data_IF_014427091451
#
_entry.id   IF_014427091451
#
_cell.length_a   1.000
_cell.length_b   1.000
_cell.length_c   1.000
_cell.angle_alpha   90.00
_cell.angle_beta   90.00
_cell.angle_gamma   90.00
#
_symmetry.space_group_name_H-M   'P 1'
#
loop_
_entity.id
_entity.type
_entity.pdbx_description
1 polymer ?
#
# COMPACT_ATOMS: atom_id res chain seq x y z
N UNK A 1 -15.12 -13.00 1.37
CA UNK A 1 -16.37 -13.74 2.13
C UNK A 1 -15.76 -13.64 3.82
N UNK A 2 -16.46 -13.58 4.50
CA UNK A 2 -16.47 -13.82 6.20
C UNK A 2 -16.78 -15.57 6.48
N UNK A 3 -15.61 -16.01 7.10
CA UNK A 3 -16.10 -17.67 7.60
C UNK A 3 -17.06 -17.24 8.93
N UNK A 4 -16.85 -17.05 9.75
CA UNK A 4 -18.11 -17.03 10.79
C UNK A 4 -19.35 -15.84 10.36
N UNK A 5 -19.53 -14.85 9.60
CA UNK A 5 -20.07 -14.18 9.94
C UNK A 5 -21.70 -14.17 8.47
N UNK A 6 -22.84 -14.84 8.84
CA UNK A 6 -23.59 -15.39 7.33
C UNK A 6 -24.84 -13.90 7.87
N UNK A 7 -24.59 -12.93 7.60
CA UNK A 7 -25.63 -11.35 7.33
C UNK A 7 -27.09 -11.86 6.71
N UNK A 8 -26.77 -12.81 5.45
CA UNK A 8 -27.79 -13.35 4.44
C UNK A 8 -28.48 -14.73 5.17
N UNK A 9 -28.89 -14.84 6.31
CA UNK A 9 -29.72 -16.23 6.84
C UNK A 9 -30.16 -17.07 5.83
N UNK A 10 -30.53 -16.30 4.46
CA UNK A 10 -31.63 -16.73 3.47
C UNK A 10 -30.65 -17.54 2.72
N UNK A 11 -29.58 -16.79 2.61
CA UNK A 11 -28.94 -17.43 1.36
C UNK A 11 -28.71 -19.11 1.83
N UNK A 12 -28.57 -19.82 0.38
CA UNK A 12 -28.98 -21.25 0.39
C UNK A 12 -27.46 -22.04 0.35
N UNK A 13 -26.20 -20.87 0.09
CA UNK A 13 -24.62 -21.45 -0.23
C UNK A 13 -24.21 -21.63 0.66
N UNK A 14 -24.17 -22.62 1.73
CA UNK A 14 -23.25 -23.00 2.70
C UNK A 14 -21.40 -22.41 2.31
N UNK A 15 -21.31 -22.80 0.73
CA UNK A 15 -19.55 -22.59 0.78
C UNK A 15 -19.18 -21.11 0.49
N UNK A 16 -18.12 -20.79 1.16
CA UNK A 16 -17.41 -19.85 0.99
C UNK A 16 -16.55 -19.53 -0.08
N UNK A 17 -17.04 -20.91 -1.12
CA UNK A 17 -15.75 -20.49 -2.50
C UNK A 17 -16.81 -20.00 -3.53
N UNK A 18 -17.96 -20.24 -2.90
CA UNK A 18 -18.97 -19.24 -4.61
C UNK A 18 -18.94 -18.06 -4.26
N UNK A 19 -18.11 -17.14 -3.63
CA UNK A 19 -17.85 -15.70 -4.16
C UNK A 19 -16.97 -15.60 -5.57
N UNK A 20 -15.38 -16.43 -5.27
CA UNK A 20 -14.77 -16.58 -5.87
C UNK A 20 -15.50 -17.76 -7.35
N UNK A 21 -16.13 -18.58 -7.37
CA UNK A 21 -16.63 -19.37 -8.82
C UNK A 21 -17.61 -18.29 -9.48
N UNK A 22 -18.84 -17.20 -8.49
CA UNK A 22 -19.61 -16.37 -9.38
C UNK A 22 -18.45 -15.84 -10.72
N UNK A 23 -17.32 -15.10 -9.60
CA UNK A 23 -16.48 -13.79 -10.33
C UNK A 23 -15.49 -14.56 -11.13
N UNK A 24 -15.30 -15.82 -11.05
CA UNK A 24 -14.30 -16.04 -12.31
C UNK A 24 -14.35 -16.13 -13.86
N UNK A 25 -15.58 -16.89 -14.27
CA UNK A 25 -15.76 -15.96 -15.65
C UNK A 25 -15.72 -14.55 -16.00
N UNK A 26 -15.78 -13.70 -15.04
CA UNK A 26 -16.35 -12.47 -15.55
C UNK A 26 -14.45 -11.96 -15.11
N UNK A 27 -13.97 -12.00 -14.85
CA UNK A 27 -12.49 -11.93 -14.15
C UNK A 27 -11.36 -12.99 -15.56
N UNK A 28 -12.01 -13.74 -15.63
CA UNK A 28 -11.16 -14.55 -17.41
C UNK A 28 -11.96 -13.57 -18.81
N UNK A 29 -12.93 -13.10 -18.25
CA UNK A 29 -13.12 -12.35 -19.71
C UNK A 29 -12.60 -10.86 -19.54
N UNK A 30 -12.35 -10.37 -18.55
CA UNK A 30 -11.62 -9.11 -18.47
C UNK A 30 -10.17 -8.87 -18.39
N UNK A 31 -9.52 -10.39 -18.22
CA UNK A 31 -7.86 -10.32 -17.99
C UNK A 31 -7.28 -9.86 -16.27
N UNK A 32 -8.52 -10.17 -15.71
CA UNK A 32 -8.50 -10.00 -14.48
C UNK A 32 -7.45 -11.01 -13.54
N UNK A 33 -6.52 -11.35 -13.22
CA UNK A 33 -6.29 -12.26 -12.19
C UNK A 33 -7.16 -12.34 -10.95
N UNK A 34 -7.94 -13.37 -10.45
CA UNK A 34 -9.04 -13.23 -9.43
C UNK A 34 -8.12 -14.40 -8.66
N UNK A 35 -7.83 -14.14 -7.41
CA UNK A 35 -7.07 -14.76 -6.48
C UNK A 35 -8.02 -15.01 -5.36
N UNK A 36 -8.57 -16.61 -4.71
CA UNK A 36 -8.99 -17.02 -3.96
C UNK A 36 -8.91 -16.66 -2.48
N UNK A 37 -9.30 -16.07 -2.06
CA UNK A 37 -9.49 -16.12 -0.67
C UNK A 37 -10.87 -15.66 -0.01
N UNK A 38 -10.62 -15.43 2.06
CA UNK A 38 -11.38 -15.43 2.55
C UNK A 38 -10.87 -14.88 3.78
N UNK A 39 -11.53 -14.16 4.61
CA UNK A 39 -11.43 -13.96 6.04
C UNK A 39 -11.84 -14.76 7.10
N UNK A 40 -11.06 -14.68 7.20
CA UNK A 40 -11.14 -15.58 9.16
C UNK A 40 -11.57 -14.19 10.49
N UNK A 41 -12.54 -14.21 10.32
CA UNK A 41 -13.34 -13.09 10.96
C UNK A 41 -13.38 -13.81 12.29
N UNK A 42 -12.74 -13.32 13.22
CA UNK A 42 -12.81 -12.99 14.98
C UNK A 42 -13.16 -12.04 15.42
N UNK A 43 -13.27 -12.07 16.85
CA UNK A 43 -13.04 -10.66 17.70
C UNK A 43 -12.08 -10.73 18.05
N UNK A 44 -11.46 -9.59 18.83
CA UNK A 44 -10.30 -8.77 19.56
C UNK A 44 -9.75 -9.64 20.63
N UNK A 45 -8.88 -10.34 20.60
CA UNK A 45 -7.28 -10.73 19.68
C UNK A 45 -8.04 -12.34 18.87
N UNK A 46 -7.56 -12.56 17.97
CA UNK A 46 -6.70 -11.63 17.22
C UNK A 46 -7.13 -10.81 16.81
N UNK A 47 -8.83 -10.21 16.44
CA UNK A 47 -9.03 -10.51 15.09
C UNK A 47 -9.33 -10.54 13.89
N UNK A 48 -9.46 -9.82 12.74
CA UNK A 48 -9.74 -10.39 11.02
C UNK A 48 -8.44 -10.33 10.70
N UNK A 49 -8.23 -11.54 9.97
CA UNK A 49 -7.42 -11.54 8.60
C UNK A 49 -7.66 -12.08 7.52
N UNK A 50 -7.56 -12.01 6.21
CA UNK A 50 -7.55 -12.50 4.89
C UNK A 50 -6.31 -13.41 5.03
N UNK A 51 -6.73 -14.39 4.41
CA UNK A 51 -5.50 -15.91 3.79
C UNK A 51 -6.29 -15.71 2.69
N UNK A 52 -4.93 -15.67 1.53
CA UNK A 52 -5.24 -15.39 0.10
C UNK A 52 -4.43 -16.92 -0.66
N UNK A 53 -4.76 -16.89 -2.00
CA UNK A 53 -4.17 -17.83 -2.40
C UNK A 53 -4.73 -19.49 -2.21
N UNK A 54 -6.24 -19.39 -1.67
CA UNK A 54 -6.70 -20.99 -1.31
C UNK A 54 -6.85 -21.78 -2.05
N UNK A 55 -7.05 -22.61 -2.52
CA UNK A 55 -7.65 -24.00 -3.58
C UNK A 55 -9.11 -24.14 -2.20
N UNK A 56 -9.25 -24.08 -1.32
CA UNK A 56 -10.97 -24.30 -1.25
C UNK A 56 -10.65 -23.54 0.60
N UNK A 57 -11.73 -22.38 0.21
CA UNK A 57 -12.16 -21.67 1.65
C UNK A 57 -12.91 -22.12 2.72
N UNK A 58 -13.61 -23.46 2.43
CA UNK A 58 -14.60 -23.96 3.43
C UNK A 58 -13.51 -24.61 4.07
N UNK A 59 -12.51 -25.13 4.22
CA UNK A 59 -11.17 -25.58 5.22
C UNK A 59 -10.93 -24.85 6.12
N UNK A 60 -11.37 -23.36 6.08
CA UNK A 60 -10.79 -22.63 7.19
C UNK A 60 -11.51 -22.49 8.04
N UNK A 61 -13.46 -22.96 7.47
CA UNK A 61 -14.36 -22.95 8.72
C UNK A 61 -13.78 -23.58 9.78
N UNK A 62 -13.49 -23.14 10.67
CA UNK A 62 -12.75 -23.91 12.20
C UNK A 62 -13.31 -23.70 13.47
N UNK A 63 -13.92 -24.20 14.34
CA UNK A 63 -14.01 -23.95 15.53
C UNK A 63 -13.10 -23.05 16.58
N UNK A 64 -11.71 -23.63 16.58
CA UNK A 64 -10.85 -22.50 17.06
C UNK A 64 -9.98 -22.00 15.97
N UNK A 65 -9.40 -20.45 16.49
CA UNK A 65 -9.33 -19.53 15.37
C UNK A 65 -7.90 -20.69 15.23
N UNK A 66 -6.74 -20.83 15.77
CA UNK A 66 -5.53 -21.67 15.53
C UNK A 66 -5.86 -22.53 14.18
N UNK A 67 -6.98 -23.26 14.42
CA UNK A 67 -7.13 -24.52 13.41
C UNK A 67 -7.29 -23.66 11.72
N UNK A 68 -8.10 -22.38 11.73
CA UNK A 68 -8.18 -21.65 10.67
C UNK A 68 -6.73 -21.71 10.20
N UNK A 69 -6.16 -20.77 10.77
CA UNK A 69 -4.48 -20.31 10.15
C UNK A 69 -3.45 -21.45 10.03
N UNK A 70 -3.95 -22.80 10.45
CA UNK A 70 -2.90 -24.31 10.12
C UNK A 70 -3.95 -24.63 9.24
N UNK A 71 -5.07 -24.56 8.75
CA UNK A 71 -6.12 -24.76 7.33
C UNK A 71 -5.34 -24.01 6.53
N UNK A 72 -5.13 -23.09 6.54
CA UNK A 72 -4.66 -21.98 5.44
C UNK A 72 -3.60 -22.39 5.23
N UNK A 73 -2.60 -22.13 6.14
CA UNK A 73 -1.22 -22.43 5.87
C UNK A 73 -0.87 -23.86 5.30
N UNK A 74 -1.52 -24.86 5.46
CA UNK A 74 -1.52 -26.17 4.80
C UNK A 74 -2.17 -25.96 3.06
N UNK A 75 -2.53 -24.71 3.01
CA UNK A 75 -2.71 -24.32 1.11
C UNK A 75 -1.73 -23.50 0.87
N UNK A 76 -0.96 -23.29 1.74
CA UNK A 76 0.46 -22.20 1.57
C UNK A 76 -0.21 -21.04 1.19
N UNK A 77 -1.07 -20.31 1.79
CA UNK A 77 -1.71 -18.83 2.16
C UNK A 77 -1.06 -18.38 2.06
N UNK A 78 -1.16 -16.62 1.55
CA UNK A 78 -0.73 -15.41 2.34
C UNK A 78 -1.27 -15.30 3.42
N UNK A 79 -1.32 -14.71 4.47
CA UNK A 79 -2.26 -14.85 5.62
C UNK A 79 -1.86 -13.16 5.73
N UNK A 80 -2.79 -12.07 6.15
CA UNK A 80 -2.23 -10.86 6.72
C UNK A 80 -3.54 -9.93 7.46
N UNK A 81 -3.27 -9.37 8.19
CA UNK A 81 -3.98 -8.99 9.88
C UNK A 81 -4.36 -7.86 9.17
N UNK A 82 -6.23 -7.79 9.19
CA UNK A 82 -7.30 -6.72 8.69
C UNK A 82 -7.30 -5.40 9.40
N UNK A 83 -7.30 -4.27 8.70
CA UNK A 83 -7.75 -3.05 9.81
C UNK A 83 -7.44 -2.64 11.02
N UNK A 84 -6.21 -2.95 11.49
CA UNK A 84 -5.84 -3.02 12.97
C UNK A 84 -6.72 -1.76 13.81
N UNK A 85 -6.44 -0.68 12.95
CA UNK A 85 -6.99 0.37 13.94
C UNK A 85 -8.49 0.31 13.74
N UNK A 86 -9.31 -0.69 13.74
CA UNK A 86 -10.71 -0.84 13.80
C UNK A 86 -11.31 0.04 14.99
N UNK A 87 -12.36 0.52 15.25
CA UNK A 87 -12.57 1.45 16.04
C UNK A 87 -13.68 0.57 17.16
N UNK A 88 -14.75 -0.54 16.55
CA UNK A 88 -15.41 -1.52 16.52
C UNK A 88 -14.29 -2.49 17.32
N UNK A 89 -13.03 -2.99 17.34
CA UNK A 89 -12.22 -3.62 17.89
C UNK A 89 -11.26 -3.08 18.76
N UNK A 90 -10.65 -2.29 18.27
CA UNK A 90 -9.40 -1.18 19.42
C UNK A 90 -10.18 0.12 19.30
N UNK A 91 -10.84 0.54 20.28
CA UNK A 91 -11.62 1.80 20.37
C UNK A 91 -10.84 2.84 21.04
N UNK A 92 -10.25 2.61 21.90
CA UNK A 92 -8.90 3.31 22.31
C UNK A 92 -7.69 3.87 21.83
N UNK A 93 -6.93 2.49 21.98
CA UNK A 93 -5.93 2.44 20.35
C UNK A 93 -5.42 0.75 20.23
N UNK A 94 -4.63 0.92 18.86
CA UNK A 94 -4.49 0.07 18.50
C UNK A 94 -2.75 -0.44 19.03
N UNK A 95 -3.20 -1.84 19.31
CA UNK A 95 -1.92 -2.84 20.10
C UNK A 95 -1.98 -4.07 19.26
N UNK A 96 -0.77 -4.45 19.59
CA UNK A 96 -0.12 -5.85 19.49
C UNK A 96 -0.51 -7.01 20.40
N UNK A 97 -1.37 -7.66 20.31
CA UNK A 97 -1.79 -8.76 21.62
C UNK A 97 -0.78 -9.66 21.57
N UNK A 98 -0.93 -10.61 22.55
CA UNK A 98 0.27 -11.88 22.55
C UNK A 98 -0.85 -13.00 21.49
N UNK A 99 -1.58 -13.04 21.00
CA UNK A 99 -2.25 -13.49 19.97
C UNK A 99 -1.36 -13.20 19.09
N UNK A 100 -1.33 -12.33 18.22
CA UNK A 100 -0.13 -11.19 16.85
C UNK A 100 0.88 -11.87 17.13
N UNK A 101 1.89 -11.72 18.43
CA UNK A 101 3.35 -12.49 18.80
C UNK A 101 3.53 -14.00 18.45
N UNK A 102 1.98 -15.08 18.94
CA UNK A 102 1.85 -15.93 18.26
C UNK A 102 1.83 -16.34 17.00
N UNK A 103 0.75 -15.72 16.28
CA UNK A 103 0.71 -15.85 14.81
C UNK A 103 2.07 -15.68 14.11
N UNK A 104 2.72 -14.57 14.28
CA UNK A 104 3.88 -13.97 13.85
C UNK A 104 4.96 -14.74 13.70
N UNK A 105 5.37 -15.87 15.12
CA UNK A 105 6.71 -16.25 15.74
C UNK A 105 6.29 -17.57 15.34
N UNK A 106 5.12 -18.15 15.32
CA UNK A 106 4.79 -19.09 14.68
C UNK A 106 4.71 -18.97 12.75
N UNK A 107 4.33 -18.37 12.07
CA UNK A 107 4.79 -17.94 10.78
C UNK A 107 3.72 -18.14 10.14
N UNK A 108 2.43 -17.62 10.94
CA UNK A 108 1.35 -17.49 10.17
C UNK A 108 0.82 -16.14 10.48
N UNK A 109 1.18 -15.34 10.18
CA UNK A 109 1.29 -13.68 9.96
C UNK A 109 2.76 -13.29 8.55
N UNK A 110 1.92 -12.83 7.24
CA UNK A 110 2.88 -12.53 6.50
C UNK A 110 2.87 -10.96 6.20
N UNK A 111 1.58 -10.49 6.49
CA UNK A 111 1.49 -8.82 6.23
C UNK A 111 0.48 -8.07 7.50
N UNK A 112 -0.11 -7.14 7.10
CA UNK A 112 -0.58 -6.20 8.27
C UNK A 112 -1.03 -5.57 6.88
N UNK A 113 -2.42 -4.60 6.91
CA UNK A 113 -3.03 -3.53 6.26
C UNK A 113 -2.72 -2.48 6.63
N UNK A 114 -1.64 -1.45 6.03
CA UNK A 114 -1.29 -0.20 6.99
C UNK A 114 -2.44 0.63 6.52
N UNK A 115 -3.63 0.40 6.00
CA UNK A 115 -4.33 1.57 5.58
C UNK A 115 -5.81 0.51 4.74
N UNK A 116 -6.75 0.77 5.26
CA UNK A 116 -8.10 0.05 5.11
C UNK A 116 -8.91 1.01 5.07
N UNK A 117 -9.97 1.29 3.81
CA UNK A 117 -10.55 1.69 2.78
C UNK A 117 -10.08 3.22 3.02
N UNK A 118 -10.73 3.91 4.29
CA UNK A 118 -10.05 5.59 4.29
C UNK A 118 -9.27 5.66 5.56
N UNK A 119 -9.10 5.20 6.19
CA UNK A 119 -7.96 4.88 7.78
C UNK A 119 -6.95 4.16 7.40
N UNK A 120 -5.71 5.11 7.57
CA UNK A 120 -4.28 4.51 7.40
C UNK A 120 -4.09 4.44 9.12
N UNK A 121 -3.19 3.26 9.32
CA UNK A 121 -2.67 3.07 10.41
C UNK A 121 -1.19 2.86 10.39
N UNK A 122 -0.73 4.36 11.24
CA UNK A 122 0.74 4.29 11.66
C UNK A 122 1.52 3.27 12.41
N UNK A 123 1.07 2.63 13.13
CA UNK A 123 0.90 1.77 14.34
C UNK A 123 1.43 0.38 12.84
N UNK A 124 0.27 0.24 12.23
CA UNK A 124 0.65 -1.10 11.39
C UNK A 124 2.10 -0.77 10.67
N UNK A 125 2.12 0.31 9.88
CA UNK A 125 3.17 0.53 8.84
C UNK A 125 4.71 0.67 10.08
N UNK A 126 4.74 0.39 11.26
CA UNK A 126 5.62 0.75 12.22
C UNK A 126 6.10 -1.10 12.43
N UNK A 127 4.85 -1.98 12.95
CA UNK A 127 5.32 -3.59 12.59
C UNK A 127 5.55 -3.89 11.73
N UNK A 128 4.94 -3.29 10.60
CA UNK A 128 5.19 -4.17 9.13
C UNK A 128 6.83 -3.50 9.19
N UNK A 129 7.81 -2.39 9.54
CA UNK A 129 9.25 -2.29 9.55
C UNK A 129 9.93 -2.88 10.48
N UNK A 130 9.70 -2.94 11.77
CA UNK A 130 10.54 -3.42 12.23
C UNK A 130 10.37 -5.42 12.94
N UNK A 131 9.05 -5.83 11.90
CA UNK A 131 9.02 -7.39 12.14
C UNK A 131 8.95 -7.87 10.84
N UNK A 132 9.51 -7.03 9.46
CA UNK A 132 9.50 -7.13 8.30
C UNK A 132 8.59 -7.81 7.50
N UNK A 133 7.16 -7.48 8.04
CA UNK A 133 5.91 -7.96 7.17
C UNK A 133 5.75 -7.12 5.97
N UNK A 134 4.32 -7.57 5.74
CA UNK A 134 4.05 -6.62 3.72
C UNK A 134 3.20 -5.76 4.40
N UNK A 135 3.64 -4.72 3.95
CA UNK A 135 2.33 -3.93 4.00
C UNK A 135 1.67 -4.30 3.10
N UNK A 136 0.29 -4.18 3.20
CA UNK A 136 -1.04 -4.19 2.39
C UNK A 136 -2.04 -3.05 2.97
N UNK A 137 -2.91 -2.89 1.94
CA UNK A 137 -3.49 -1.45 1.58
C UNK A 137 -4.75 -2.11 0.95
N UNK A 138 -6.15 -2.16 1.48
CA UNK A 138 -7.02 -2.95 0.81
C UNK A 138 -8.39 -1.68 0.65
N UNK A 139 -9.55 -1.88 0.24
CA UNK A 139 -10.80 -1.13 0.14
C UNK A 139 -11.84 -1.37 1.59
N UNK A 140 -12.03 -2.64 1.80
CA UNK A 140 -12.85 -3.46 2.65
C UNK A 140 -13.90 -3.20 2.03
N UNK A 141 -14.49 -3.11 0.43
CA UNK A 141 -15.66 -2.73 0.32
C UNK A 141 -16.65 -3.65 0.29
N UNK A 142 -18.12 -3.20 0.39
CA UNK A 142 -19.20 -3.97 1.18
C UNK A 142 -20.19 -3.60 0.26
N UNK A 143 -19.96 -2.62 -0.72
CA UNK A 143 -21.74 -2.24 -1.47
C UNK A 143 -20.99 -2.46 -3.22
N UNK A 144 -21.39 -1.96 -4.55
CA UNK A 144 -21.17 -1.37 -4.93
C UNK A 144 -20.13 -0.46 -5.06
N UNK A 145 -18.46 -0.40 -5.92
CA UNK A 145 -17.62 0.59 -5.67
C UNK A 145 -17.81 1.82 -5.92
N UNK A 146 -18.76 2.10 -7.22
CA UNK A 146 -19.56 3.37 -7.28
C UNK A 146 -20.17 4.45 -6.28
N UNK A 147 -20.52 3.39 -5.23
CA UNK A 147 -21.30 4.13 -4.34
C UNK A 147 -20.47 4.52 -3.27
N UNK A 148 -19.53 4.10 -3.62
CA UNK A 148 -18.24 4.54 -1.70
C UNK A 148 -17.11 5.77 -2.95
N UNK A 149 -16.55 5.50 -4.08
CA UNK A 149 -16.03 5.80 -4.86
C UNK A 149 -16.59 6.53 -6.16
N UNK A 150 -16.06 8.23 -6.37
CA UNK A 150 -16.61 8.68 -7.72
C UNK A 150 -15.14 8.61 -8.23
N UNK A 151 -15.03 7.83 -9.62
CA UNK A 151 -14.03 7.77 -10.39
C UNK A 151 -14.08 9.35 -11.16
N UNK A 152 -15.35 9.98 -11.34
CA UNK A 152 -15.24 11.20 -12.43
C UNK A 152 -14.61 12.34 -11.86
N UNK A 153 -14.93 12.28 -10.61
CA UNK A 153 -13.75 13.21 -9.52
C UNK A 153 -12.46 12.78 -9.41
N UNK A 154 -11.76 11.76 -10.03
CA UNK A 154 -10.64 10.97 -9.74
C UNK A 154 -10.37 10.40 -8.73
N UNK A 155 -11.50 10.07 -8.29
CA UNK A 155 -11.07 9.39 -6.84
C UNK A 155 -10.68 7.73 -6.74
N UNK A 156 -10.21 6.96 -6.09
CA UNK A 156 -9.74 5.78 -6.01
C UNK A 156 -9.61 5.46 -4.91
N UNK A 157 -9.82 4.24 -4.94
CA UNK A 157 -9.88 2.80 -3.91
C UNK A 157 -8.78 2.94 -3.34
N UNK A 158 -8.65 2.74 -1.59
CA UNK A 158 -7.55 2.10 -0.84
C UNK A 158 -7.10 0.71 -2.27
N UNK A 159 -5.62 0.88 -2.42
CA UNK A 159 -5.07 -0.56 -2.95
C UNK A 159 -3.37 -0.51 -2.76
N UNK A 160 -3.13 -2.12 -3.10
CA UNK A 160 -1.77 -2.58 -2.91
C UNK A 160 -1.43 -1.80 -4.38
N UNK A 161 -0.61 -1.74 -4.39
CA UNK A 161 0.52 -2.16 -5.52
C UNK A 161 1.04 -3.71 -5.60
N UNK A 162 1.94 -4.42 -6.72
CA UNK A 162 2.42 -5.22 -6.28
C UNK A 162 3.90 -5.48 -7.53
N UNK A 163 4.41 -4.89 -7.27
CA UNK A 163 6.33 -5.15 -7.96
C UNK A 163 6.55 -6.22 -8.42
N UNK A 164 5.89 -7.10 -9.44
CA UNK A 164 6.25 -8.28 -9.83
C UNK A 164 6.80 -8.36 -10.98
N UNK A 165 7.48 -9.78 -11.06
CA UNK A 165 8.38 -10.26 -12.55
C UNK A 165 7.44 -10.86 -13.45
N UNK A 166 6.46 -11.34 -13.00
CA UNK A 166 5.68 -11.86 -14.42
C UNK A 166 3.94 -11.22 -13.84
N UNK A 167 3.36 -11.01 -14.32
CA UNK A 167 2.17 -10.92 -14.39
C UNK A 167 1.31 -12.07 -14.50
N UNK A 168 1.37 -13.05 -13.04
CA UNK A 168 0.74 -13.97 -12.97
C UNK A 168 0.24 -14.32 -11.44
N UNK A 169 -0.59 -15.01 -10.99
CA UNK A 169 -1.15 -15.63 -9.47
C UNK A 169 0.58 -15.82 -8.43
N UNK A 170 1.35 -16.68 -9.14
CA UNK A 170 2.67 -16.86 -8.51
C UNK A 170 3.79 -16.21 -8.14
N UNK A 171 3.55 -15.20 -9.34
CA UNK A 171 4.36 -13.48 -9.59
C UNK A 171 4.13 -12.93 -8.31
N UNK A 172 2.93 -12.16 -8.40
CA UNK A 172 1.95 -11.89 -7.18
C UNK A 172 2.25 -12.08 -5.79
N UNK A 173 1.68 -13.65 -5.96
CA UNK A 173 2.53 -14.40 -4.04
C UNK A 173 3.84 -13.98 -4.26
N UNK A 174 4.61 -14.51 -5.18
CA UNK A 174 6.48 -13.86 -4.55
C UNK A 174 6.49 -12.33 -4.03
N UNK A 175 6.20 -11.81 -5.28
CA UNK A 175 6.55 -10.51 -4.55
C UNK A 175 5.61 -9.70 -3.08
N UNK A 176 4.94 -10.71 -2.93
CA UNK A 176 3.94 -10.32 -1.30
C UNK A 176 4.69 -10.80 -0.17
N UNK A 177 5.39 -11.84 -0.59
CA UNK A 177 6.33 -12.60 0.10
C UNK A 177 7.53 -11.81 0.25
N UNK A 178 8.00 -10.88 -1.01
CA UNK A 178 9.23 -10.41 -0.44
C UNK A 178 9.30 -9.06 -0.07
N UNK A 179 7.71 -8.40 0.08
CA UNK A 179 7.98 -7.57 0.66
C UNK A 179 7.29 -6.03 -0.27
N UNK A 180 7.37 -6.60 -1.66
CA UNK A 180 7.56 -5.86 -2.88
C UNK A 180 6.02 -4.86 -3.37
N UNK A 181 5.59 -4.52 -2.45
CA UNK A 181 4.22 -3.32 -2.21
C UNK A 181 4.56 -2.13 -1.83
N UNK A 182 3.68 -1.26 -2.50
CA UNK A 182 3.17 -0.06 -2.23
C UNK A 182 2.08 -0.06 -2.21
N UNK A 183 1.22 1.01 -1.30
CA UNK A 183 -0.09 1.02 -0.58
C UNK A 183 -0.48 2.12 -1.02
N UNK A 184 -1.41 2.60 -1.94
CA UNK A 184 -1.88 3.44 -2.18
C UNK A 184 -3.05 3.81 -1.61
N UNK A 185 -3.46 5.36 -1.23
CA UNK A 185 -4.51 5.60 -0.21
C UNK A 185 -4.36 6.98 -0.57
N UNK A 186 -5.67 7.69 -1.11
CA UNK A 186 -6.14 9.13 -1.02
C UNK A 186 -5.01 10.10 -1.05
N UNK A 187 -3.97 10.03 -2.30
CA UNK A 187 -2.83 10.53 -2.78
C UNK A 187 -1.42 9.99 -2.21
N UNK A 188 -1.57 9.45 -0.97
CA UNK A 188 -0.31 8.78 -0.26
C UNK A 188 -0.12 7.61 -0.82
N UNK A 189 1.56 6.97 -0.85
CA UNK A 189 2.03 6.18 -1.08
C UNK A 189 2.72 6.00 -0.03
N UNK A 190 2.56 4.61 0.78
CA UNK A 190 3.13 3.95 1.62
C UNK A 190 3.84 2.25 1.43
N UNK A 191 5.05 2.87 1.82
CA UNK A 191 5.90 1.39 1.49
C UNK A 191 7.27 1.38 2.52
N UNK A 192 8.42 0.77 1.81
CA UNK A 192 9.34 0.23 2.68
C UNK A 192 10.14 1.44 1.63
N UNK A 193 11.28 2.40 2.37
CA UNK A 193 11.77 3.45 1.23
C UNK A 193 12.10 3.12 -0.07
N UNK A 194 13.00 1.94 -0.06
CA UNK A 194 13.87 1.58 -1.75
C UNK A 194 12.19 1.20 -2.42
N UNK A 195 11.61 1.26 -2.36
CA UNK A 195 10.43 0.96 -3.44
C UNK A 195 9.93 2.23 -3.65
N UNK A 196 9.47 3.63 -2.97
CA UNK A 196 8.90 4.31 -2.97
C UNK A 196 10.37 5.08 -4.02
N UNK A 197 11.76 4.95 -2.96
CA UNK A 197 12.63 5.86 -4.18
C UNK A 197 12.54 5.47 -5.45
N UNK A 198 12.70 4.00 -5.55
CA UNK A 198 12.61 3.48 -7.25
C UNK A 198 11.00 3.82 -8.01
N UNK A 199 10.00 4.03 -7.19
CA UNK A 199 9.01 4.49 -7.53
C UNK A 199 8.56 5.98 -8.53
N UNK A 200 9.78 6.90 -7.45
CA UNK A 200 9.49 8.25 -7.85
C UNK A 200 10.57 8.18 -9.06
N UNK A 201 11.38 7.84 -8.85
CA UNK A 201 12.68 7.75 -9.67
C UNK A 201 12.12 7.36 -11.06
N UNK A 202 11.35 6.39 -11.06
CA UNK A 202 10.63 5.71 -12.64
C UNK A 202 9.70 6.49 -13.24
N UNK A 203 8.79 7.37 -11.85
CA UNK A 203 7.73 7.95 -12.74
C UNK A 203 8.83 9.76 -13.18
N UNK A 204 9.65 9.81 -12.24
CA UNK A 204 10.01 11.24 -12.94
C UNK A 204 11.09 11.39 -13.96
N UNK A 205 11.75 11.80 -15.23
CA UNK A 205 12.10 12.08 -16.24
C UNK A 205 12.41 13.76 -16.06
N UNK A 206 13.89 13.73 -16.04
CA UNK A 206 14.26 15.22 -16.18
C UNK A 206 14.90 15.32 -17.57
N UNK A 207 13.89 16.09 -18.41
CA UNK A 207 14.20 16.43 -19.81
C UNK A 207 15.27 17.30 -20.31
N UNK A 208 15.16 17.97 -19.16
CA UNK A 208 16.40 19.40 -19.45
C UNK A 208 16.85 19.77 -18.30
N UNK A 209 18.10 20.18 -18.56
CA UNK A 209 18.93 21.06 -17.23
C UNK A 209 19.47 22.59 -17.81
N UNK A 210 18.97 24.00 -17.80
CA UNK A 210 19.38 24.87 -18.72
C UNK A 210 20.11 25.43 -17.71
N UNK A 211 21.44 25.94 -17.67
CA UNK A 211 22.24 26.44 -16.57
C UNK A 211 22.66 27.38 -17.31
N UNK A 212 23.11 28.99 -16.54
CA UNK A 212 24.01 30.32 -17.08
C UNK A 212 24.21 30.29 -15.41
N UNK A 213 24.96 31.47 -15.48
CA UNK A 213 25.60 32.37 -14.51
C UNK A 213 25.06 32.27 -13.09
N UNK A 214 23.85 32.67 -13.29
CA UNK A 214 22.82 33.20 -11.97
C UNK A 214 21.75 32.37 -11.91
N UNK A 215 21.12 31.24 -12.62
CA UNK A 215 20.45 30.13 -12.25
C UNK A 215 20.38 28.96 -13.01
N UNK A 216 20.24 27.75 -12.46
CA UNK A 216 20.01 26.67 -13.15
C UNK A 216 18.04 26.44 -13.06
N UNK A 217 17.90 25.87 -14.50
CA UNK A 217 16.72 25.19 -14.47
C UNK A 217 16.51 23.54 -15.09
N UNK A 218 16.06 23.05 -13.97
CA UNK A 218 15.72 21.63 -14.39
C UNK A 218 13.68 21.25 -14.58
N UNK A 219 14.16 20.90 -15.78
CA UNK A 219 12.56 20.36 -16.35
C UNK A 219 12.28 19.00 -16.10
N UNK A 220 11.04 18.82 -15.53
CA UNK A 220 10.79 17.80 -14.99
C UNK A 220 9.76 16.81 -15.65
N UNK A 221 9.50 15.87 -16.06
CA UNK A 221 8.24 15.01 -16.62
C UNK A 221 7.97 14.20 -15.94
N UNK A 222 6.62 13.90 -15.35
CA UNK A 222 6.05 12.95 -15.01
C UNK A 222 5.21 12.04 -15.81
N UNK A 223 5.46 11.43 -15.99
CA UNK A 223 5.04 9.72 -16.61
C UNK A 223 3.86 8.76 -15.67
N UNK A 224 3.69 9.39 -14.62
CA UNK A 224 2.48 8.47 -13.82
C UNK A 224 1.19 9.31 -13.57
N UNK A 225 0.00 8.75 -12.49
CA UNK A 225 -0.78 8.83 -12.45
C UNK A 225 -0.68 9.19 -10.85
N UNK A 226 0.55 9.62 -10.45
CA UNK A 226 0.65 9.99 -9.00
C UNK A 226 0.63 11.43 -9.21
N UNK A 227 0.44 12.33 -8.04
CA UNK A 227 1.07 13.71 -7.73
C UNK A 227 1.66 13.36 -6.46
N UNK A 228 3.02 14.12 -6.57
CA UNK A 228 4.36 14.45 -5.71
C UNK A 228 4.28 15.84 -5.32
N UNK A 229 4.36 15.46 -3.64
CA UNK A 229 4.60 16.87 -2.84
C UNK A 229 5.86 16.67 -2.35
N UNK A 230 6.68 17.83 -3.00
CA UNK A 230 8.01 18.37 -1.99
C UNK A 230 8.16 19.62 -1.48
N UNK A 231 8.69 19.25 -0.34
CA UNK A 231 8.82 20.21 0.49
C UNK A 231 10.46 20.46 0.89
N UNK A 232 11.01 21.21 0.43
CA UNK A 232 12.17 21.67 0.86
C UNK A 232 13.26 21.31 2.68
N UNK A 233 13.49 20.62 2.81
CA UNK A 233 14.15 20.11 4.09
C UNK A 233 15.19 20.83 4.60
N UNK A 234 16.33 21.40 3.70
CA UNK A 234 17.75 22.06 4.02
C UNK A 234 17.65 23.05 3.32
N UNK A 235 18.34 23.94 3.93
CA UNK A 235 18.73 25.46 3.48
C UNK A 235 20.18 24.92 2.95
N UNK A 236 20.16 25.06 1.82
CA UNK A 236 22.08 25.17 1.33
C UNK A 236 22.19 26.68 0.52
N UNK A 237 23.41 27.64 1.12
CA UNK A 237 23.55 28.64 1.11
C UNK A 237 24.56 28.61 -0.22
N UNK A 238 23.35 29.64 -0.93
CA UNK A 238 23.54 30.08 -2.36
C UNK A 238 22.93 29.34 -3.18
N UNK A 239 22.15 27.97 -2.81
CA UNK A 239 21.16 27.96 -3.72
C UNK A 239 19.50 28.43 -3.20
N UNK A 240 19.33 28.63 -4.22
CA UNK A 240 17.62 29.51 -4.00
C UNK A 240 16.73 28.94 -4.54
N UNK A 241 15.66 28.44 -4.58
CA UNK A 241 14.35 27.64 -4.76
C UNK A 241 13.22 27.65 -3.87
N UNK A 242 12.12 27.11 -4.08
CA UNK A 242 10.80 27.65 -3.51
C UNK A 242 10.55 26.48 -2.44
N UNK A 243 10.07 27.16 -1.52
CA UNK A 243 9.61 25.85 -0.30
C UNK A 243 9.03 24.75 -0.50
N UNK A 244 8.00 24.76 -1.39
CA UNK A 244 7.37 23.44 -2.05
C UNK A 244 7.19 23.71 -3.62
N UNK A 245 6.87 22.28 -3.89
CA UNK A 245 6.08 22.02 -5.18
C UNK A 245 5.48 20.93 -5.00
N UNK A 246 4.05 21.23 -6.34
CA UNK A 246 3.73 19.97 -6.55
C UNK A 246 3.87 19.53 -8.19
N UNK A 247 3.86 18.38 -8.07
CA UNK A 247 4.24 17.65 -9.32
C UNK A 247 2.81 17.13 -10.22
N UNK A 248 2.13 17.14 -10.54
CA UNK A 248 0.56 16.56 -11.47
C UNK A 248 1.08 15.67 -12.21
N UNK A 249 0.56 14.84 -12.00
CA UNK A 249 0.34 13.88 -12.94
C UNK A 249 0.50 14.16 -14.45
N UNK A 250 1.23 13.40 -15.17
CA UNK A 250 1.38 13.05 -16.57
C UNK A 250 2.04 14.72 -17.35
N UNK A 251 2.16 15.71 -16.47
CA UNK A 251 2.34 17.24 -17.06
C UNK A 251 4.27 17.14 -16.74
N UNK A 252 4.31 18.62 -16.85
CA UNK A 252 6.13 19.15 -17.17
C UNK A 252 5.79 19.57 -15.82
N UNK A 253 6.76 19.94 -15.25
CA UNK A 253 7.36 20.46 -14.11
C UNK A 253 8.87 21.51 -14.40
N UNK A 254 8.33 22.87 -13.62
CA UNK A 254 10.06 23.32 -13.95
C UNK A 254 10.51 23.55 -12.21
N UNK A 255 11.63 23.38 -11.86
CA UNK A 255 12.19 23.79 -10.83
C UNK A 255 13.23 25.14 -11.02
N UNK A 256 12.99 26.45 -10.90
CA UNK A 256 14.60 26.94 -11.16
C UNK A 256 14.63 26.94 -9.62
N UNK A 257 16.59 27.19 -9.92
CA UNK A 257 17.51 27.49 -8.49
C UNK A 257 18.16 28.41 -9.11
N UNK A 258 18.19 29.79 -8.12
CA UNK A 258 19.13 30.81 -8.32
C UNK A 258 20.38 30.59 -7.48
N UNK A 259 21.38 30.72 -8.25
CA UNK A 259 22.62 30.57 -7.67
C UNK A 259 23.31 32.05 -7.28
N UNK A 260 23.65 31.95 -6.02
CA UNK A 260 24.06 33.33 -5.02
C UNK A 260 25.55 32.85 -4.58
N UNK A 261 26.10 33.68 -4.35
CA UNK A 261 27.83 33.89 -3.60
C UNK A 261 29.10 32.97 -4.71
N UNK A 262 28.26 33.02 -6.11
CA UNK A 262 29.65 32.21 -6.76
C UNK A 262 29.49 30.90 -7.43
N UNK A 263 28.49 30.65 -6.05
CA UNK A 263 28.62 28.85 -6.83
C UNK A 263 28.05 28.67 -7.89
N UNK A 264 28.67 26.92 -8.02
CA UNK A 264 28.33 26.34 -9.53
C UNK A 264 27.48 25.47 -9.62
N UNK A 265 26.78 25.00 -8.33
CA UNK A 265 26.00 24.35 -7.96
C UNK A 265 25.71 23.66 -6.88
N UNK A 266 25.24 22.32 -6.36
CA UNK A 266 25.27 22.01 -4.73
C UNK A 266 23.77 20.72 -4.98
N UNK A 267 23.27 20.38 -3.48
CA UNK A 267 22.59 19.28 -3.77
C UNK A 267 21.55 19.96 -3.08
N UNK A 268 20.36 19.80 -3.66
CA UNK A 268 18.76 20.13 -3.55
C UNK A 268 18.00 19.00 -2.61
N UNK A 269 17.46 19.74 -1.61
CA UNK A 269 17.11 18.18 -0.65
C UNK A 269 15.51 18.89 -0.37
N UNK A 270 14.88 17.99 -0.45
CA UNK A 270 13.61 17.45 -0.61
C UNK A 270 13.04 16.38 0.31
N UNK A 271 12.33 16.51 0.91
CA UNK A 271 10.84 15.52 1.43
C UNK A 271 9.42 15.62 1.04
N UNK A 272 9.83 14.23 -0.06
CA UNK A 272 8.50 13.90 -0.67
C UNK A 272 7.19 13.25 0.22
N UNK A 273 6.70 14.27 0.93
CA UNK A 273 5.60 14.60 1.66
C UNK A 273 4.17 13.43 1.96
N UNK A 274 4.01 12.94 0.60
CA UNK A 274 2.95 12.16 0.66
C UNK A 274 3.26 10.91 0.11
N UNK A 275 4.78 10.41 0.05
CA UNK A 275 5.73 8.95 -0.13
C UNK A 275 5.61 8.61 1.58
N UNK A 276 5.06 7.91 2.16
CA UNK A 276 5.43 7.73 3.48
C UNK A 276 6.29 6.52 3.36
N UNK A 277 7.79 7.20 3.41
CA UNK A 277 8.64 5.61 4.19
C UNK A 277 8.83 5.59 5.82
N UNK A 278 8.34 5.91 6.71
CA UNK A 278 8.28 5.78 7.72
C UNK A 278 6.35 6.67 8.59
N UNK A 279 6.05 5.71 9.79
CA UNK A 279 5.31 6.59 10.06
C UNK A 279 5.05 7.87 10.23
N UNK A 280 3.84 8.68 9.02
CA UNK A 280 3.93 10.03 9.35
C UNK A 280 5.17 11.05 8.85
N UNK A 281 6.03 10.13 8.23
CA UNK A 281 7.32 10.73 8.12
C UNK A 281 7.36 10.26 6.25
N UNK A 282 7.55 11.62 5.36
CA UNK A 282 7.86 11.13 3.90
C UNK A 282 9.09 10.62 3.42
N UNK A 283 9.00 10.32 1.57
CA UNK A 283 10.89 10.11 1.40
C UNK A 283 11.50 11.01 1.40
N UNK A 284 12.32 11.08 2.02
CA UNK A 284 13.56 12.29 2.02
C UNK A 284 14.63 11.68 0.82
N UNK A 285 14.56 12.76 -0.14
CA UNK A 285 15.54 12.73 -1.28
C UNK A 285 16.09 13.89 -1.78
N UNK A 286 17.49 13.42 -2.06
CA UNK A 286 18.65 14.81 -2.65
C UNK A 286 18.78 14.45 -3.99
N UNK A 287 18.72 15.77 -4.83
CA UNK A 287 19.58 15.84 -5.97
C UNK A 287 20.67 16.82 -5.92
N UNK A 288 21.26 16.08 -7.18
CA UNK A 288 22.84 16.81 -7.13
C UNK A 288 22.73 17.93 -8.46
N UNK A 289 22.69 19.57 -8.80
CA UNK A 289 22.48 20.17 -9.53
C UNK A 289 23.74 20.89 -9.46
#
# INVERSE_FOLDING_TARGET
>A
EHLEYRPHRQDIIASHNRSYEIAEKTARNNQVILIRGSEITRPMAPGHFNAIFLSDCDALEQKEYMDSFKAARRQNAFIFWNHPGWDRQQPDTTLWWNEHTRLYEEGYMQGIEVANGKKYSPEAQRWCMEKKLTMIGTSDIHQPIQTDIDFARGQHRTMTFVFVRERSAEGIREALLHRRTAVYMDEKVIAEEQWLKELFEKSIDIEDIKRNEKSIVITLKNNSDLTFHLKKTRHNPGLVYFREYTIQPQCRHRIEIRLENNIQGGDINFEITNLYAAPNKGLTYSYKV
#
